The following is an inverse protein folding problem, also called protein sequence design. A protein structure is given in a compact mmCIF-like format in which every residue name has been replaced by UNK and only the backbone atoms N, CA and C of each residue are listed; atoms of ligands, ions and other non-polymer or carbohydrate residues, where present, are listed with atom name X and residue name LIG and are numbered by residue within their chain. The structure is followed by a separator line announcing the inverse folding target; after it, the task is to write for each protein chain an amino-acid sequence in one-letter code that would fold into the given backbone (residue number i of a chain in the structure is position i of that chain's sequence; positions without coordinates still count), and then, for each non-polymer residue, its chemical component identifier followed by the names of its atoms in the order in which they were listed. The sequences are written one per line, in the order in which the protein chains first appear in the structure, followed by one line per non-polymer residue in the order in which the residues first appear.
data_IF_118605614148
#
_entry.id   IF_118605614148
#
_cell.length_a   1.000
_cell.length_b   1.000
_cell.length_c   1.000
_cell.angle_alpha   90.00
_cell.angle_beta   90.00
_cell.angle_gamma   90.00
#
_symmetry.space_group_name_H-M   'P 1'
#
loop_
_entity.id
_entity.type
_entity.pdbx_description
1 polymer ?
#
# COMPACT_ATOMS: atom_id res chain seq x y z
N UNK A 1 9.64 0.21 27.80
CA UNK A 1 10.14 -0.04 26.58
C UNK A 1 11.14 0.65 25.60
N UNK A 2 12.12 0.59 26.72
CA UNK A 2 13.28 1.16 26.15
C UNK A 2 14.80 0.52 25.87
N UNK A 3 14.86 -0.39 25.30
CA UNK A 3 15.56 -0.86 24.63
C UNK A 3 16.04 -0.45 23.09
N UNK A 4 16.94 0.13 23.30
CA UNK A 4 17.64 -0.07 21.99
C UNK A 4 17.73 -0.70 20.68
N UNK A 5 17.19 -1.02 19.13
CA UNK A 5 17.32 -1.88 18.57
C UNK A 5 18.47 -2.14 18.17
N UNK A 6 18.73 -3.28 17.56
CA UNK A 6 20.37 -3.61 17.07
C UNK A 6 20.10 -2.79 16.05
N UNK A 7 21.01 -2.56 15.56
CA UNK A 7 21.90 -1.63 14.51
C UNK A 7 21.58 -2.20 13.31
N UNK A 8 21.66 -3.25 13.24
CA UNK A 8 21.64 -4.05 12.17
C UNK A 8 19.64 -4.30 11.52
N UNK A 9 19.11 -4.36 12.71
CA UNK A 9 17.34 -4.10 12.27
C UNK A 9 17.31 -2.77 11.89
N UNK A 10 17.93 -2.26 12.29
CA UNK A 10 17.64 -0.34 11.99
C UNK A 10 17.81 -0.31 11.03
N UNK A 11 18.87 -0.70 10.52
CA UNK A 11 19.52 -0.50 9.32
C UNK A 11 18.91 -1.02 8.00
N UNK A 12 18.40 -2.20 8.51
CA UNK A 12 17.26 -3.36 7.60
C UNK A 12 16.06 -2.71 7.24
N UNK A 13 15.58 -2.09 8.82
CA UNK A 13 14.06 -1.90 8.60
C UNK A 13 13.74 -0.16 7.54
N UNK A 14 15.25 0.79 7.64
CA UNK A 14 15.23 1.77 7.05
C UNK A 14 15.07 1.32 5.27
N UNK A 15 16.18 0.55 4.63
CA UNK A 15 16.08 -0.04 3.49
C UNK A 15 15.08 -0.18 3.26
N UNK A 16 13.80 -0.90 3.99
CA UNK A 16 12.40 -1.32 3.72
C UNK A 16 11.67 -0.42 3.33
N UNK A 17 12.09 0.40 4.21
CA UNK A 17 11.01 1.59 4.30
C UNK A 17 11.03 2.67 3.19
N UNK A 18 12.64 3.22 2.99
CA UNK A 18 13.06 3.46 1.74
C UNK A 18 12.06 3.32 0.52
N UNK A 19 11.51 1.98 0.26
CA UNK A 19 11.09 1.68 -0.76
C UNK A 19 8.93 1.67 -0.47
N UNK A 20 8.95 2.13 0.72
CA UNK A 20 7.25 1.97 0.72
C UNK A 20 7.04 3.25 0.37
N UNK A 21 5.39 3.77 -0.08
CA UNK A 21 4.95 4.45 -0.88
C UNK A 21 4.07 5.42 0.40
N UNK A 22 4.34 6.62 0.37
CA UNK A 22 3.84 7.55 1.55
C UNK A 22 2.78 7.98 0.95
N UNK A 23 1.94 8.25 1.75
CA UNK A 23 0.26 9.22 0.57
C UNK A 23 0.51 10.30 2.26
N UNK A 24 0.39 11.14 1.44
CA UNK A 24 -0.30 12.28 2.43
C UNK A 24 -1.56 13.07 2.08
N UNK A 25 -1.75 13.29 3.19
CA UNK A 25 -3.50 14.01 3.08
C UNK A 25 -3.31 14.97 4.28
N UNK A 26 -3.71 16.46 3.12
CA UNK A 26 -3.93 17.61 4.21
C UNK A 26 -4.92 17.16 5.78
N UNK A 27 -4.75 17.79 6.48
CA UNK A 27 -5.68 17.92 7.35
C UNK A 27 -5.63 19.41 8.45
N UNK A 28 -6.85 19.72 8.57
CA UNK A 28 -7.08 21.05 8.98
C UNK A 28 -6.82 21.04 10.33
N UNK A 29 -6.85 20.26 11.31
CA UNK A 29 -6.36 20.39 12.72
C UNK A 29 -4.62 20.11 12.65
N UNK A 30 -4.40 18.92 12.00
CA UNK A 30 -2.72 18.82 12.46
C UNK A 30 -2.03 19.08 11.26
N UNK A 31 -2.65 19.84 10.24
CA UNK A 31 -1.61 20.32 9.24
C UNK A 31 -1.41 19.05 7.34
N UNK A 32 -0.77 17.69 8.32
CA UNK A 32 -0.92 16.91 6.96
C UNK A 32 -0.67 15.41 8.08
N UNK A 33 -1.51 14.84 7.75
CA UNK A 33 -1.50 13.03 7.88
C UNK A 33 -0.85 12.44 7.03
N UNK A 34 0.19 11.62 7.39
CA UNK A 34 1.04 10.78 6.43
C UNK A 34 0.70 9.04 6.58
N UNK A 35 0.87 8.53 5.72
CA UNK A 35 0.56 7.06 5.89
C UNK A 35 1.08 5.84 4.79
N UNK A 36 1.85 4.82 4.68
CA UNK A 36 2.36 3.88 3.51
C UNK A 36 1.00 3.05 3.01
N UNK A 37 1.03 2.65 2.01
CA UNK A 37 0.22 1.90 1.35
C UNK A 37 0.22 0.41 1.43
N UNK A 38 1.66 0.26 2.15
CA UNK A 38 2.30 -0.95 2.68
C UNK A 38 2.08 -1.40 4.03
N UNK A 39 2.33 -0.39 4.50
CA UNK A 39 1.30 -0.31 6.08
C UNK A 39 0.53 1.05 6.35
N UNK A 40 -0.64 0.53 6.04
CA UNK A 40 -1.91 1.59 5.94
C UNK A 40 -2.27 1.72 7.51
N UNK A 41 -2.01 1.00 8.44
CA UNK A 41 -2.65 1.50 9.68
C UNK A 41 -1.38 2.33 10.52
N UNK A 42 -0.05 2.67 9.94
CA UNK A 42 0.78 3.35 10.34
C UNK A 42 0.65 4.71 9.68
N UNK A 43 0.35 5.73 10.96
CA UNK A 43 0.32 7.24 10.54
C UNK A 43 1.15 7.81 11.40
N UNK A 44 1.79 9.10 11.03
CA UNK A 44 2.21 10.46 11.87
C UNK A 44 1.33 10.97 10.92
N UNK A 45 1.43 12.28 12.17
CA UNK A 45 0.91 13.32 11.30
C UNK A 45 2.17 14.92 11.49
N UNK A 46 2.33 16.46 11.02
CA UNK A 46 3.09 17.09 10.93
C UNK A 46 2.53 18.59 10.02
N UNK A 47 3.19 19.59 10.82
CA UNK A 47 2.93 20.93 10.22
C UNK A 47 3.23 21.00 8.83
N UNK A 48 4.05 20.51 8.19
CA UNK A 48 4.49 20.85 6.80
C UNK A 48 4.32 19.12 6.30
N UNK A 49 4.47 19.26 4.92
CA UNK A 49 4.40 17.98 4.15
C UNK A 49 6.03 17.05 4.59
N UNK A 50 7.10 18.02 4.76
CA UNK A 50 8.36 17.41 4.78
C UNK A 50 8.16 17.29 6.18
N UNK A 51 7.78 17.74 7.32
CA UNK A 51 7.47 17.05 8.45
C UNK A 51 6.92 15.88 8.53
N UNK A 52 5.76 16.02 8.51
CA UNK A 52 4.74 14.70 8.09
C UNK A 52 5.74 13.66 7.09
N UNK A 53 6.36 13.78 6.43
CA UNK A 53 7.18 12.67 5.71
C UNK A 53 8.38 12.00 6.69
N UNK A 54 8.95 12.49 7.28
CA UNK A 54 10.00 12.79 8.07
C UNK A 54 9.63 11.64 9.00
N UNK A 55 8.39 12.15 10.08
CA UNK A 55 7.74 11.72 11.05
C UNK A 55 7.07 10.86 10.53
N UNK A 56 6.44 10.27 9.31
CA UNK A 56 5.77 8.70 8.79
C UNK A 56 7.00 7.98 8.49
N UNK A 57 8.75 8.10 8.25
CA UNK A 57 9.15 7.04 7.63
C UNK A 57 10.09 7.19 9.41
N UNK A 58 10.07 7.84 10.03
CA UNK A 58 10.44 7.47 11.66
C UNK A 58 9.53 6.27 11.89
N UNK A 59 7.74 6.53 12.14
CA UNK A 59 6.81 5.43 13.10
C UNK A 59 6.99 4.58 11.92
N UNK A 60 7.07 4.50 10.67
CA UNK A 60 7.54 3.25 9.73
C UNK A 60 8.58 2.31 9.94
N UNK A 61 9.64 2.79 10.16
CA UNK A 61 11.00 2.16 10.64
C UNK A 61 10.97 1.67 12.12
N UNK A 62 10.70 2.27 12.95
CA UNK A 62 10.02 2.06 14.34
C UNK A 62 9.16 0.68 14.23
N UNK A 63 8.02 0.83 13.66
CA UNK A 63 6.94 -0.39 13.28
C UNK A 63 7.60 -1.87 12.53
N UNK A 64 8.79 -1.25 11.84
CA UNK A 64 9.29 -2.66 11.01
C UNK A 64 9.64 -2.57 11.51
N UNK A 65 11.12 -2.29 12.25
CA UNK A 65 12.23 -2.60 13.42
C UNK A 65 11.46 -3.61 14.27
N UNK A 66 10.37 -3.39 14.85
CA UNK A 66 9.78 -3.97 15.75
C UNK A 66 9.49 -5.25 15.04
N UNK A 67 8.61 -5.92 13.78
CA UNK A 67 8.14 -6.73 13.14
C UNK A 67 9.24 -7.35 13.08
N UNK A 68 10.99 -6.92 12.64
CA UNK A 68 12.12 -7.77 12.32
C UNK A 68 12.48 -8.33 13.61
N UNK A 69 12.60 -7.58 14.70
CA UNK A 69 12.94 -7.79 16.20
C UNK A 69 11.79 -8.95 16.59
N UNK A 70 11.05 -9.08 16.37
CA UNK A 70 9.74 -10.36 16.73
C UNK A 70 9.88 -11.17 15.58
N UNK A 71 10.30 -11.75 14.68
CA UNK A 71 10.82 -12.61 13.97
C UNK A 71 9.71 -12.73 12.61
N UNK A 72 9.24 -11.56 12.54
CA UNK A 72 7.98 -11.10 11.51
C UNK A 72 8.56 -10.84 10.37
N UNK A 73 7.82 -10.91 9.18
CA UNK A 73 8.08 -10.49 7.61
C UNK A 73 7.69 -9.10 7.81
N UNK A 74 8.14 -7.82 7.47
CA UNK A 74 7.54 -6.57 7.24
C UNK A 74 6.72 -6.88 5.96
N UNK A 75 5.84 -5.73 5.43
CA UNK A 75 5.45 -5.67 3.83
C UNK A 75 6.00 -5.11 3.18
N UNK A 76 6.53 -6.11 2.42
CA UNK A 76 7.71 -5.40 1.09
C UNK A 76 6.67 -5.08 -0.28
N UNK A 77 5.33 -5.60 -0.31
CA UNK A 77 4.64 -6.08 -1.89
C UNK A 77 3.58 -5.18 -1.33
N UNK A 78 3.17 -4.89 -3.18
CA UNK A 78 1.69 -4.04 -3.36
C UNK A 78 0.61 -4.47 -2.10
N UNK A 79 0.22 -3.39 -1.08
CA UNK A 79 -0.34 -3.54 0.04
C UNK A 79 -1.81 -4.09 -0.52
N UNK A 80 -2.12 -4.79 0.94
CA UNK A 80 -3.33 -5.52 0.42
C UNK A 80 -4.33 -4.78 -0.30
N UNK A 81 -5.04 -5.73 -0.83
CA UNK A 81 -5.86 -5.63 -1.99
C UNK A 81 -7.06 -5.01 -0.90
N UNK A 82 -7.72 -3.66 -1.14
CA UNK A 82 -8.64 -3.44 0.04
C UNK A 82 -9.54 -2.65 -0.62
N UNK A 83 -9.83 -2.15 -1.49
CA UNK A 83 -10.53 -1.27 -2.32
C UNK A 83 -11.11 -2.15 -3.43
N UNK A 84 -12.72 -1.50 -3.09
CA UNK A 84 -13.66 -2.58 -4.25
C UNK A 84 -13.62 -0.79 -5.29
N UNK A 85 -14.33 -0.82 -6.23
CA UNK A 85 -14.98 -0.48 -7.34
C UNK A 85 -15.84 -0.72 -8.02
N UNK A 86 -17.22 -0.12 -7.55
CA UNK A 86 -18.61 -1.02 -8.37
C UNK A 86 -18.84 -0.58 -9.97
N UNK A 87 -18.71 -1.26 -10.67
CA UNK A 87 -19.12 -0.99 -11.99
C UNK A 87 -20.22 -1.55 -12.50
N UNK A 88 -21.54 -0.67 -13.15
CA UNK A 88 -22.62 -0.68 -13.63
C UNK A 88 -22.47 -1.07 -14.77
N UNK A 89 -22.99 -2.23 -14.97
CA UNK A 89 -22.99 -3.11 -16.52
C UNK A 89 -24.68 -3.40 -17.34
N UNK A 90 -24.89 -3.47 -18.51
CA UNK A 90 -25.84 -3.82 -18.80
C UNK A 90 -25.43 -5.67 -19.12
N UNK A 91 -26.83 -6.09 -19.10
CA UNK A 91 -26.58 -7.41 -19.16
C UNK A 91 -25.93 -8.01 -20.59
N UNK A 92 -25.86 -7.46 -21.73
CA UNK A 92 -24.83 -7.79 -22.89
C UNK A 92 -23.27 -7.36 -22.56
N UNK A 93 -23.16 -6.34 -22.00
CA UNK A 93 -21.60 -6.06 -21.41
C UNK A 93 -21.08 -6.88 -20.50
N UNK A 94 -22.24 -8.03 -19.54
CA UNK A 94 -21.62 -8.51 -18.29
C UNK A 94 -21.33 -10.12 -18.82
N UNK A 95 -21.96 -10.40 -20.21
CA UNK A 95 -21.91 -11.85 -20.50
C UNK A 95 -20.94 -11.78 -21.58
N UNK A 96 -20.15 -10.69 -22.39
CA UNK A 96 -19.19 -10.37 -23.15
C UNK A 96 -18.00 -10.64 -22.33
N UNK A 97 -17.89 -9.97 -21.35
CA UNK A 97 -16.79 -9.80 -20.25
C UNK A 97 -16.51 -11.47 -19.48
N UNK A 98 -17.88 -12.14 -18.79
CA UNK A 98 -17.53 -13.11 -18.88
C UNK A 98 -16.86 -14.36 -19.19
N UNK A 99 -17.58 -14.02 -20.73
CA UNK A 99 -17.43 -15.33 -22.25
C UNK A 99 -15.70 -14.96 -22.52
N UNK A 100 -15.36 -13.47 -22.29
CA UNK A 100 -13.51 -12.83 -22.08
C UNK A 100 -12.96 -13.43 -21.36
N UNK A 101 -13.34 -13.03 -19.96
CA UNK A 101 -12.63 -13.63 -18.65
C UNK A 101 -12.17 -15.46 -19.15
N UNK A 102 -13.84 -16.33 -19.19
CA UNK A 102 -13.44 -17.49 -19.47
C UNK A 102 -12.59 -18.35 -20.35
N UNK A 103 -12.27 -16.98 -21.76
CA UNK A 103 -11.68 -17.61 -22.70
C UNK A 103 -10.21 -17.47 -22.42
N UNK A 104 -10.09 -16.95 -21.56
CA UNK A 104 -8.13 -16.12 -21.12
C UNK A 104 -7.69 -16.84 -19.92
N UNK A 105 -8.89 -17.72 -19.27
CA UNK A 105 -8.23 -18.71 -18.05
C UNK A 105 -8.29 -17.97 -16.45
N UNK A 106 -9.53 -17.08 -16.57
CA UNK A 106 -9.49 -16.15 -15.16
C UNK A 106 -10.73 -17.00 -14.67
N UNK A 107 -10.42 -16.69 -13.72
CA UNK A 107 -11.51 -17.15 -12.25
C UNK A 107 -12.35 -16.37 -12.51
N UNK A 108 -12.74 -15.50 -12.64
CA UNK A 108 -13.91 -14.27 -12.73
C UNK A 108 -13.82 -12.66 -13.38
N UNK A 109 -15.15 -12.21 -13.49
CA UNK A 109 -14.87 -11.27 -14.41
C UNK A 109 -13.96 -10.07 -13.43
N UNK A 110 -14.21 -10.41 -12.14
CA UNK A 110 -13.20 -8.94 -11.46
C UNK A 110 -11.62 -9.03 -12.04
N UNK A 111 -11.22 -10.31 -11.78
CA UNK A 111 -9.97 -11.00 -12.09
C UNK A 111 -9.32 -10.46 -13.56
N UNK A 112 -9.80 -10.78 -14.22
CA UNK A 112 -9.85 -9.95 -15.83
C UNK A 112 -10.01 -8.58 -15.88
N UNK A 113 -10.87 -8.20 -15.57
CA UNK A 113 -11.30 -6.73 -15.80
C UNK A 113 -10.16 -5.85 -14.83
N UNK A 114 -9.28 -5.98 -13.61
CA UNK A 114 -8.39 -6.09 -13.08
C UNK A 114 -7.07 -5.88 -13.95
N UNK A 115 -6.74 -7.09 -14.33
CA UNK A 115 -5.39 -7.82 -15.33
C UNK A 115 -5.59 -6.48 -16.18
N UNK A 116 -6.66 -6.85 -17.06
CA UNK A 116 -6.82 -5.97 -19.03
C UNK A 116 -7.03 -4.37 -18.14
N UNK A 117 -6.99 -3.76 -17.32
CA UNK A 117 -7.20 -2.37 -16.84
C UNK A 117 -5.50 -2.12 -16.57
N UNK A 118 -4.79 -2.82 -15.80
CA UNK A 118 -3.66 -2.62 -15.38
C UNK A 118 -2.63 -2.72 -16.25
N UNK A 119 -2.62 -3.76 -17.31
CA UNK A 119 -1.81 -3.89 -18.86
C UNK A 119 -1.97 -2.59 -19.69
N UNK A 120 -3.11 -2.36 -19.47
CA UNK A 120 -3.21 -0.82 -20.07
C UNK A 120 -2.75 0.21 -19.90
N UNK A 121 -3.25 0.41 -18.57
CA UNK A 121 -2.31 1.89 -17.60
C UNK A 121 -0.88 1.67 -17.25
N UNK A 122 -0.45 0.55 -17.29
CA UNK A 122 0.77 0.37 -17.54
C UNK A 122 1.84 0.55 -18.38
N UNK A 123 1.20 0.37 -19.74
CA UNK A 123 1.95 0.16 -21.48
C UNK A 123 1.80 1.80 -21.87
N UNK A 124 1.41 2.56 -21.49
CA UNK A 124 1.47 4.26 -21.40
C UNK A 124 1.89 5.06 -21.13
#
# INVERSE_FOLDING_TARGET
MDRPFEPRILERARAIVARYRIVLEPNDELGYIGSAVEMPNAYADGKTPEQCVAATREALTAAVATMIEMGKRPPVDRGQRSMQVNIRLTAHEKLILEDAAARRGFRGISDFLRTAALEKSESN
#
